data_IF_003176831938
#
_entry.id   IF_003176831938
#
_cell.length_a   1.000
_cell.length_b   1.000
_cell.length_c   1.000
_cell.angle_alpha   90.00
_cell.angle_beta   90.00
_cell.angle_gamma   90.00
#
_symmetry.space_group_name_H-M   'P 1'
#
loop_
_entity.id
_entity.type
_entity.pdbx_description
1 polymer ?
#
# COMPACT_ATOMS: atom_id res chain seq x y z
N UNK A 1 -0.71 -15.41 2.17
CA UNK A 1 -0.59 -13.81 2.82
C UNK A 1 -0.06 -12.71 1.46
N UNK A 2 -0.14 -11.51 1.50
CA UNK A 2 0.77 -11.07 0.64
C UNK A 2 2.28 -10.84 1.53
N UNK A 3 3.56 -10.18 1.26
CA UNK A 3 4.34 -9.56 1.52
C UNK A 3 3.77 -8.16 1.70
N UNK A 4 4.97 -7.08 2.62
CA UNK A 4 4.63 -6.10 3.13
C UNK A 4 6.55 -5.54 2.51
N UNK A 5 6.30 -4.49 1.92
CA UNK A 5 5.64 -3.63 0.64
C UNK A 5 5.65 -4.60 -0.66
N UNK A 6 5.78 -5.77 -0.65
CA UNK A 6 5.56 -6.59 -2.03
C UNK A 6 3.72 -6.25 -2.80
N UNK A 7 3.15 -6.37 -1.44
CA UNK A 7 1.98 -6.50 -1.95
C UNK A 7 1.56 -5.16 -2.53
N UNK A 8 2.04 -3.90 -2.26
CA UNK A 8 1.44 -2.56 -3.08
C UNK A 8 2.65 -2.47 -4.41
N UNK A 9 3.14 -3.19 -4.61
CA UNK A 9 4.08 -2.95 -6.12
C UNK A 9 2.53 -4.16 -6.93
N UNK A 10 2.44 -5.26 -6.84
CA UNK A 10 1.80 -6.06 -7.00
C UNK A 10 0.51 -6.06 -7.33
N UNK A 11 -0.45 -4.92 -6.39
CA UNK A 11 -1.83 -5.28 -6.79
C UNK A 11 -2.02 -3.90 -7.60
N UNK A 12 -1.04 -2.69 -7.71
CA UNK A 12 -1.27 -1.87 -8.86
C UNK A 12 -1.26 -2.45 -9.86
N UNK A 13 -0.78 -3.69 -10.86
CA UNK A 13 -0.73 -4.14 -11.74
C UNK A 13 -1.52 -5.58 -12.19
N UNK A 14 -2.73 -5.64 -10.94
CA UNK A 14 -3.67 -6.62 -11.21
C UNK A 14 -5.10 -6.05 -12.08
N UNK A 15 -5.17 -6.26 -12.84
CA UNK A 15 -6.73 -5.15 -13.79
C UNK A 15 -7.42 -6.29 -14.11
N UNK A 16 -7.29 -7.43 -13.63
CA UNK A 16 -8.51 -8.56 -12.62
C UNK A 16 -9.13 -8.17 -11.57
N UNK A 17 -10.32 -8.41 -11.24
CA UNK A 17 -11.16 -8.28 -10.06
C UNK A 17 -10.01 -9.52 -9.29
N UNK A 18 -9.60 -8.95 -8.25
CA UNK A 18 -9.28 -9.88 -7.10
C UNK A 18 -9.99 -10.66 -5.89
N UNK A 19 -11.82 -9.86 -6.02
CA UNK A 19 -12.33 -10.65 -5.06
C UNK A 19 -13.12 -12.10 -5.79
N UNK A 20 -13.13 -11.64 -7.34
CA UNK A 20 -13.56 -13.03 -7.49
C UNK A 20 -12.89 -14.44 -7.61
N UNK A 21 -11.25 -13.82 -7.84
CA UNK A 21 -10.54 -14.75 -7.51
C UNK A 21 -10.08 -15.32 -6.30
N UNK A 22 -10.47 -14.70 -5.34
CA UNK A 22 -10.83 -15.21 -4.02
C UNK A 22 -11.63 -15.78 -3.65
N UNK A 23 -13.14 -15.74 -4.07
CA UNK A 23 -14.18 -16.42 -3.92
C UNK A 23 -14.20 -17.69 -5.00
N UNK A 24 -13.31 -17.32 -5.83
CA UNK A 24 -13.15 -18.74 -6.86
C UNK A 24 -12.08 -19.82 -5.85
N UNK A 25 -10.95 -19.26 -5.06
CA UNK A 25 -10.40 -20.14 -4.43
C UNK A 25 -11.10 -20.98 -3.15
N UNK A 26 -12.14 -19.93 -2.43
CA UNK A 26 -12.77 -20.08 -1.49
C UNK A 26 -13.96 -21.56 -1.87
N UNK A 27 -14.23 -21.49 -3.27
CA UNK A 27 -15.26 -22.37 -3.28
C UNK A 27 -14.01 -23.77 -4.39
N UNK A 28 -13.13 -23.30 -4.66
CA UNK A 28 -11.64 -24.45 -4.58
C UNK A 28 -12.61 -24.91 -6.41
N UNK A 29 -12.70 -24.14 -7.07
CA UNK A 29 -12.55 -23.30 -8.15
C UNK A 29 -11.83 -22.52 -8.81
N UNK A 30 -10.20 -22.19 -8.10
CA UNK A 30 -9.24 -21.20 -8.86
C UNK A 30 -9.11 -21.96 -10.05
N UNK A 31 -8.73 -22.98 -10.40
CA UNK A 31 -9.00 -23.25 -12.10
C UNK A 31 -9.43 -22.29 -12.64
N UNK A 32 -11.08 -21.93 -12.58
CA UNK A 32 -11.74 -20.90 -13.35
C UNK A 32 -11.08 -19.67 -13.35
N UNK A 33 -10.61 -18.94 -13.12
CA UNK A 33 -9.75 -17.77 -12.67
C UNK A 33 -8.33 -17.79 -12.76
N UNK A 34 -8.01 -16.66 -13.62
CA UNK A 34 -6.59 -15.99 -13.84
C UNK A 34 -6.16 -14.74 -13.58
N UNK A 35 -5.16 -14.69 -13.47
CA UNK A 35 -4.91 -13.02 -13.03
C UNK A 35 -4.67 -12.22 -14.31
N UNK A 36 -5.62 -11.33 -14.63
CA UNK A 36 -4.57 -10.34 -15.88
C UNK A 36 -3.60 -9.36 -14.88
N UNK A 37 -2.49 -9.01 -15.61
CA UNK A 37 -1.47 -8.27 -14.90
C UNK A 37 -1.16 -7.51 -16.61
N UNK A 38 -1.31 -6.11 -16.03
CA UNK A 38 -0.35 -4.64 -16.51
C UNK A 38 0.48 -4.74 -16.72
N UNK A 39 1.25 -4.87 -18.24
CA UNK A 39 2.53 -4.81 -19.00
C UNK A 39 3.30 -3.80 -18.31
N UNK A 40 3.05 -2.64 -17.76
CA UNK A 40 3.59 -1.49 -16.86
C UNK A 40 4.15 -1.78 -15.73
N UNK A 41 5.80 -1.75 -15.24
CA UNK A 41 6.22 -1.78 -13.97
C UNK A 41 5.84 -1.15 -13.19
N UNK A 42 5.54 -1.59 -11.78
CA UNK A 42 5.60 -0.54 -10.73
C UNK A 42 6.75 -0.84 -9.91
N UNK A 43 6.91 0.17 -8.77
CA UNK A 43 7.76 -0.29 -7.85
C UNK A 43 7.31 0.51 -6.84
N UNK A 44 7.85 0.38 -5.20
CA UNK A 44 7.10 0.93 -3.89
C UNK A 44 8.18 0.93 -3.19
N UNK A 45 8.28 2.80 -3.00
CA UNK A 45 9.34 3.01 -2.29
C UNK A 45 8.32 3.39 -0.27
N UNK A 46 9.22 2.50 0.61
CA UNK A 46 8.89 2.60 1.70
C UNK A 46 9.20 4.08 2.29
N UNK A 47 8.31 4.89 2.99
CA UNK A 47 8.90 5.90 3.81
C UNK A 47 8.79 5.63 5.29
N UNK A 48 10.32 5.64 5.66
CA UNK A 48 10.61 4.94 6.77
C UNK A 48 10.63 5.94 7.95
N UNK A 49 10.13 5.80 9.23
CA UNK A 49 10.75 6.84 10.21
C UNK A 49 12.00 7.22 10.89
N UNK A 50 12.20 8.45 10.63
CA UNK A 50 14.24 8.66 11.11
C UNK A 50 14.64 7.17 12.45
N UNK A 51 15.23 6.70 12.48
CA UNK A 51 15.23 6.10 13.64
C UNK A 51 15.06 4.46 13.27
N UNK A 52 13.74 4.11 12.30
CA UNK A 52 13.95 3.12 11.55
C UNK A 52 15.11 1.79 11.41
N UNK A 53 15.94 0.72 11.70
CA UNK A 53 14.52 -0.14 12.31
C UNK A 53 14.87 0.08 14.27
N UNK A 54 15.81 0.95 14.55
CA UNK A 54 15.90 0.90 15.92
C UNK A 54 14.47 1.98 16.95
N UNK A 55 15.40 2.54 17.60
CA UNK A 55 14.22 3.68 18.27
C UNK A 55 13.77 4.56 17.68
N UNK A 56 12.81 5.35 17.13
CA UNK A 56 12.07 6.50 16.73
C UNK A 56 10.87 7.21 17.26
N UNK A 57 10.94 8.34 17.14
CA UNK A 57 10.26 9.56 17.83
C UNK A 57 8.71 8.92 16.97
N UNK A 58 7.40 8.75 17.43
CA UNK A 58 6.27 9.05 17.18
C UNK A 58 5.73 10.33 16.92
N UNK A 59 4.88 10.20 16.09
CA UNK A 59 3.58 11.47 15.95
C UNK A 59 4.19 12.76 15.15
N UNK A 60 4.61 12.47 14.04
CA UNK A 60 5.67 13.42 13.82
C UNK A 60 4.27 13.68 12.40
N UNK A 61 4.15 14.80 12.00
CA UNK A 61 3.18 15.42 11.30
C UNK A 61 3.76 14.86 9.41
N UNK A 62 3.05 14.60 8.44
CA UNK A 62 3.35 14.26 7.61
C UNK A 62 2.65 15.32 6.53
N UNK A 63 3.49 15.95 5.90
CA UNK A 63 3.09 17.03 4.33
C UNK A 63 2.59 16.44 3.42
N UNK A 64 2.20 17.39 2.31
CA UNK A 64 2.32 16.80 1.39
C UNK A 64 1.76 15.52 0.22
N UNK A 65 0.89 15.02 1.00
CA UNK A 65 0.29 14.11 0.31
C UNK A 65 -0.77 14.22 -0.37
N UNK A 66 -1.62 15.62 -0.16
CA UNK A 66 -2.24 16.17 -1.23
C UNK A 66 -2.09 15.90 -2.89
N UNK A 67 -0.63 16.62 -2.76
CA UNK A 67 0.17 17.23 -3.88
C UNK A 67 0.57 15.62 -4.70
N UNK A 68 1.59 14.80 -3.45
CA UNK A 68 1.66 13.44 -4.22
C UNK A 68 0.69 12.64 -4.83
N UNK A 69 -0.63 12.60 -4.52
CA UNK A 69 -1.38 11.89 -4.93
C UNK A 69 -2.49 12.59 -5.99
N UNK A 70 -2.24 13.84 -6.32
CA UNK A 70 -2.74 14.41 -7.41
C UNK A 70 -1.63 14.18 -8.57
N UNK A 71 -0.26 13.36 -8.63
CA UNK A 71 0.02 13.31 -10.15
C UNK A 71 0.07 12.21 -10.26
N UNK A 72 -0.30 12.10 -11.96
CA UNK A 72 -0.71 10.65 -12.75
C UNK A 72 0.22 9.48 -12.08
N UNK A 73 -0.26 8.44 -11.79
CA UNK A 73 0.70 6.96 -11.65
C UNK A 73 0.76 7.06 -10.27
N UNK A 74 0.67 7.61 -9.15
CA UNK A 74 1.18 7.92 -8.17
C UNK A 74 0.29 7.21 -6.97
N UNK A 75 0.21 6.36 -6.12
CA UNK A 75 -0.21 5.39 -5.61
C UNK A 75 0.51 5.90 -4.13
N UNK A 76 -0.73 6.24 -2.74
CA UNK A 76 0.14 6.84 -1.16
C UNK A 76 -0.71 5.44 -0.74
N UNK A 77 -0.35 4.52 -0.21
CA UNK A 77 -0.19 3.33 0.58
C UNK A 77 -0.16 3.72 2.32
N UNK A 78 -1.16 4.14 3.11
CA UNK A 78 -1.10 4.06 4.22
C UNK A 78 -0.58 2.88 5.14
N UNK A 79 0.89 3.08 5.65
CA UNK A 79 1.04 2.03 6.83
C UNK A 79 0.83 2.14 8.28
N UNK A 80 2.11 2.71 9.20
CA UNK A 80 1.68 3.20 10.28
C UNK A 80 1.19 4.24 10.29
N UNK A 81 0.19 5.05 10.03
CA UNK A 81 -0.46 6.20 10.33
C UNK A 81 -1.62 6.97 10.88
N UNK A 82 -1.60 7.73 11.33
CA UNK A 82 -3.10 8.34 12.27
C UNK A 82 -2.97 9.61 11.92
N UNK A 83 -4.54 10.50 11.88
CA UNK A 83 -5.11 11.53 12.53
C UNK A 83 -4.99 12.05 13.81
N UNK A 84 -4.08 13.57 14.22
CA UNK A 84 -4.14 14.20 15.51
C UNK A 84 -5.51 14.72 15.67
N UNK A 85 -5.72 15.03 17.13
CA UNK A 85 -6.32 15.66 17.49
C UNK A 85 -7.00 17.20 16.46
N UNK A 86 -6.28 17.48 15.71
CA UNK A 86 -6.01 18.89 14.94
C UNK A 86 -6.44 18.31 13.34
N UNK A 87 -6.45 16.87 13.24
CA UNK A 87 -6.70 16.27 12.26
C UNK A 87 -5.49 16.38 11.05
N UNK A 88 -4.08 16.42 11.48
CA UNK A 88 -2.77 16.36 10.45
C UNK A 88 -2.91 15.13 10.86
N UNK A 89 -2.25 14.70 9.36
CA UNK A 89 -1.56 12.88 9.11
C UNK A 89 -0.68 12.68 10.03
N UNK A 90 0.12 11.58 10.68
CA UNK A 90 0.58 11.87 11.71
C UNK A 90 1.90 10.40 11.46
N UNK A 91 2.61 10.25 11.44
CA UNK A 91 3.38 8.82 11.37
C UNK A 91 3.38 8.29 12.42
N UNK A 92 2.75 7.21 12.92
CA UNK A 92 2.95 5.87 14.13
C UNK A 92 3.57 4.82 14.49
N UNK A 93 4.92 4.46 13.20
CA UNK A 93 5.59 3.48 13.47
C UNK A 93 6.99 3.81 12.50
N UNK A 94 7.60 2.25 12.16
CA UNK A 94 8.84 2.37 11.77
C UNK A 94 8.95 2.01 10.02
N UNK A 95 7.55 1.63 9.50
CA UNK A 95 7.39 1.49 8.30
C UNK A 95 5.87 1.45 8.07
#
# INVERSE_FOLDING_TARGET
RFGDPECQSLMVRLESDLLEGMLAALDGRLDTWAPLWSPDAAVTVVMATKGYPGTYPKGTVIEGTERATALPGIHLFHATTARDAAGHLTAQGGL
#
